data_IF_744251632433
#
_entry.id   IF_744251632433
#
_cell.length_a   1.000
_cell.length_b   1.000
_cell.length_c   1.000
_cell.angle_alpha   90.00
_cell.angle_beta   90.00
_cell.angle_gamma   90.00
#
_symmetry.space_group_name_H-M   'P 1'
#
loop_
_entity.id
_entity.type
_entity.pdbx_description
1 polymer ?
#
# COMPACT_ATOMS: atom_id res chain seq x y z
N UNK A 1 -24.71 10.27 6.28
CA UNK A 1 -23.36 10.82 6.97
C UNK A 1 -22.24 9.36 5.72
N UNK A 2 -21.04 10.41 5.12
CA UNK A 2 -20.15 9.51 4.28
C UNK A 2 -18.99 9.16 5.24
N UNK A 3 -18.76 7.56 5.22
CA UNK A 3 -18.28 6.62 5.89
C UNK A 3 -17.02 6.75 5.42
N UNK A 4 -15.75 6.52 6.21
CA UNK A 4 -14.48 6.55 6.15
C UNK A 4 -14.02 4.87 6.24
N UNK A 5 -13.22 4.20 5.10
CA UNK A 5 -12.42 3.01 5.29
C UNK A 5 -10.56 3.32 5.21
N UNK A 6 -9.75 2.39 5.39
CA UNK A 6 -8.41 2.68 5.39
C UNK A 6 -7.51 1.35 5.43
N UNK A 7 -6.73 1.47 3.84
CA UNK A 7 -5.59 0.32 4.04
C UNK A 7 -4.28 0.81 4.33
N UNK A 8 -3.58 0.22 5.48
CA UNK A 8 -2.86 0.72 5.82
C UNK A 8 -1.09 -0.32 5.77
N UNK A 9 -0.50 0.04 5.22
CA UNK A 9 0.95 -1.02 5.08
C UNK A 9 2.06 -0.11 5.54
N UNK A 10 2.81 -0.58 6.40
CA UNK A 10 4.00 -0.18 6.51
C UNK A 10 5.12 -1.91 6.57
N UNK A 11 6.27 -1.35 6.14
CA UNK A 11 7.32 -2.15 6.17
C UNK A 11 8.69 -1.85 6.89
N UNK A 12 9.05 -2.89 7.58
CA UNK A 12 10.20 -2.76 8.08
C UNK A 12 11.26 -3.68 7.89
N UNK A 13 10.62 -4.89 7.89
CA UNK A 13 11.78 -6.24 7.82
C UNK A 13 11.89 -6.68 6.24
N UNK A 14 12.14 -5.57 5.63
CA UNK A 14 12.79 -6.03 3.82
C UNK A 14 13.85 -7.29 4.16
N UNK A 15 13.73 -7.93 3.17
CA UNK A 15 15.12 -9.23 2.93
C UNK A 15 16.37 -8.70 2.94
N UNK A 16 16.75 -7.48 2.29
CA UNK A 16 17.45 -6.42 2.01
C UNK A 16 17.45 -5.29 2.60
N UNK A 17 18.15 -4.63 2.85
CA UNK A 17 17.96 -3.08 3.64
C UNK A 17 16.89 -2.98 4.43
N UNK A 18 16.94 -3.66 5.66
CA UNK A 18 15.70 -3.18 6.28
C UNK A 18 15.56 -1.89 7.05
N UNK A 19 14.09 -1.55 6.98
CA UNK A 19 14.32 0.28 7.80
C UNK A 19 13.57 -0.66 9.33
N UNK A 20 13.52 0.72 9.93
CA UNK A 20 12.93 0.72 11.49
C UNK A 20 11.61 1.58 11.80
N UNK A 21 11.07 2.29 10.62
CA UNK A 21 10.34 2.89 11.25
C UNK A 21 8.74 2.98 10.97
N UNK A 22 8.59 2.04 9.12
CA UNK A 22 7.63 2.01 8.59
C UNK A 22 6.19 1.56 9.45
N UNK A 23 6.54 0.46 10.03
CA UNK A 23 5.67 0.10 10.86
C UNK A 23 4.61 0.73 11.90
N UNK A 24 5.77 1.50 12.32
CA UNK A 24 5.87 2.37 13.23
C UNK A 24 4.92 3.51 13.00
N UNK A 25 5.25 4.30 12.20
CA UNK A 25 4.60 5.38 11.37
C UNK A 25 2.80 5.03 10.69
N UNK A 26 2.65 3.80 10.03
CA UNK A 26 1.53 2.79 10.11
C UNK A 26 0.75 2.69 11.31
N UNK A 27 1.40 2.21 12.24
CA UNK A 27 0.78 2.04 13.91
C UNK A 27 -0.02 3.32 13.94
N UNK A 28 0.77 4.39 14.18
CA UNK A 28 0.42 5.79 14.46
C UNK A 28 -0.77 6.80 13.54
N UNK A 29 -0.87 5.91 12.45
CA UNK A 29 -2.05 6.72 11.93
C UNK A 29 -2.92 5.85 11.75
N UNK A 30 -3.03 4.20 12.01
CA UNK A 30 -4.33 3.39 12.35
C UNK A 30 -4.57 4.18 13.53
N UNK A 31 -3.98 4.83 14.90
CA UNK A 31 -4.43 5.14 16.10
C UNK A 31 -4.92 7.04 15.48
N UNK A 32 -4.57 7.38 15.00
CA UNK A 32 -4.46 8.67 14.15
C UNK A 32 -6.56 8.68 13.85
N UNK A 33 -5.91 7.54 12.68
CA UNK A 33 -7.69 6.82 12.46
C UNK A 33 -8.75 6.52 13.28
N UNK A 34 -8.42 6.46 14.33
CA UNK A 34 -9.45 5.74 15.44
C UNK A 34 -9.98 6.57 16.09
N UNK A 35 -8.94 7.16 16.78
CA UNK A 35 -8.81 7.89 18.57
C UNK A 35 -9.50 9.22 17.61
N UNK A 36 -8.93 10.21 16.88
CA UNK A 36 -9.28 11.30 16.05
C UNK A 36 -10.01 11.33 15.19
N UNK A 37 -10.31 10.48 14.20
CA UNK A 37 -11.04 10.40 13.19
C UNK A 37 -12.18 9.54 13.44
N UNK A 38 -12.75 8.94 14.29
CA UNK A 38 -13.42 7.99 14.82
C UNK A 38 -13.85 7.02 14.00
N UNK A 39 -12.68 6.44 12.70
CA UNK A 39 -12.82 5.37 11.99
C UNK A 39 -13.26 4.30 12.79
N UNK A 40 -14.30 2.92 12.44
CA UNK A 40 -14.09 1.97 13.58
C UNK A 40 -13.52 1.25 12.78
N UNK A 41 -12.55 0.32 13.86
CA UNK A 41 -11.49 -0.95 13.40
C UNK A 41 -11.68 -1.60 12.53
N UNK A 42 -13.16 -2.09 12.31
CA UNK A 42 -13.47 -2.57 11.32
C UNK A 42 -13.27 -2.60 10.26
N UNK A 43 -13.10 -1.18 9.63
CA UNK A 43 -13.05 -0.84 8.60
C UNK A 43 -11.40 -0.58 8.02
N UNK A 44 -10.76 -0.66 8.72
CA UNK A 44 -9.31 -0.24 8.66
C UNK A 44 -8.59 -1.76 8.34
N UNK A 45 -8.32 -2.09 7.20
CA UNK A 45 -7.19 -3.07 6.97
C UNK A 45 -5.42 -2.91 6.85
N UNK A 46 -4.84 -4.01 7.76
CA UNK A 46 -3.55 -3.02 8.14
C UNK A 46 -2.54 -4.19 7.52
N UNK A 47 -1.63 -4.09 7.31
CA UNK A 47 -0.48 -5.12 6.80
C UNK A 47 0.66 -4.22 6.98
N UNK A 48 1.45 -5.35 7.87
CA UNK A 48 2.55 -5.04 8.51
C UNK A 48 4.07 -5.88 8.29
N UNK A 49 4.96 -5.31 8.18
CA UNK A 49 5.80 -5.88 7.28
C UNK A 49 7.10 -6.43 8.84
N UNK A 50 6.59 -6.74 10.08
CA UNK A 50 7.55 -7.18 11.25
C UNK A 50 7.42 -7.88 11.86
N UNK A 51 7.97 -9.06 12.37
CA UNK A 51 7.56 -9.98 13.07
C UNK A 51 7.03 -9.04 14.82
N UNK A 52 7.36 -8.30 15.33
CA UNK A 52 6.95 -7.76 16.32
C UNK A 52 5.45 -7.18 16.01
N UNK A 53 4.62 -6.71 15.06
CA UNK A 53 4.17 -6.48 14.95
C UNK A 53 2.62 -7.46 14.17
N UNK A 54 3.49 -8.38 13.62
CA UNK A 54 2.73 -9.94 13.84
C UNK A 54 2.29 -10.52 14.84
N UNK A 55 3.17 -10.32 16.31
CA UNK A 55 3.00 -10.65 17.66
C UNK A 55 1.46 -9.49 18.53
N UNK A 56 2.10 -8.25 18.37
CA UNK A 56 1.12 -7.63 19.01
C UNK A 56 -0.18 -6.94 18.49
N UNK A 57 -0.62 -7.53 17.03
CA UNK A 57 -1.77 -6.53 16.02
C UNK A 57 -2.71 -7.95 15.59
N UNK A 58 -2.38 -9.38 16.60
CA UNK A 58 -3.21 -10.09 16.19
C UNK A 58 -3.41 -10.73 14.43
N UNK A 59 -1.80 -10.91 14.40
CA UNK A 59 -1.58 -11.60 12.95
C UNK A 59 -1.84 -10.73 12.04
N UNK A 60 -1.61 -9.87 11.66
CA UNK A 60 -1.78 -8.67 10.88
C UNK A 60 -0.84 -9.38 9.00
N UNK A 61 -1.56 -9.24 8.15
CA UNK A 61 -1.80 -9.82 6.74
C UNK A 61 -0.48 -9.27 6.17
N UNK A 62 0.32 -10.07 6.14
CA UNK A 62 2.08 -10.05 5.35
C UNK A 62 1.95 -8.92 4.35
N UNK A 63 3.08 -8.10 4.07
CA UNK A 63 2.33 -7.05 3.20
C UNK A 63 3.73 -7.65 1.77
N UNK A 64 3.17 -8.62 1.17
CA UNK A 64 3.89 -9.31 0.48
C UNK A 64 2.82 -8.56 -0.91
N UNK A 65 3.56 -9.03 -2.09
CA UNK A 65 3.19 -8.22 -3.50
C UNK A 65 1.49 -8.71 -3.73
N UNK A 66 1.27 -9.87 -3.46
CA UNK A 66 -0.38 -10.22 -3.51
C UNK A 66 -1.35 -9.78 -2.55
N UNK A 67 -0.77 -10.05 -1.63
CA UNK A 67 -1.99 -9.10 -0.34
C UNK A 67 -1.76 -7.72 -0.69
N UNK A 68 -1.10 -6.86 -1.06
CA UNK A 68 -1.19 -5.69 -1.18
C UNK A 68 -2.16 -5.52 -2.10
N UNK A 69 -1.83 -6.15 -3.39
CA UNK A 69 -2.77 -5.87 -5.12
C UNK A 69 -4.65 -6.41 -4.24
N UNK A 70 -4.35 -7.49 -3.65
CA UNK A 70 -5.58 -7.83 -3.18
C UNK A 70 -6.49 -7.32 -2.42
N UNK A 71 -5.75 -6.72 -1.37
CA UNK A 71 -6.18 -5.36 -0.08
C UNK A 71 -6.68 -4.21 -0.82
N UNK A 72 -6.10 -3.68 -2.22
CA UNK A 72 -6.00 -2.49 -2.80
C UNK A 72 -7.36 -2.47 -3.45
N UNK A 73 -6.99 -3.99 -4.02
CA UNK A 73 -8.52 -4.22 -5.24
C UNK A 73 -9.76 -4.77 -5.05
N UNK A 74 -9.73 -5.18 -3.11
CA UNK A 74 -10.64 -5.91 -2.67
C UNK A 74 -11.78 -4.21 -2.19
N UNK A 75 -11.33 -3.08 -2.18
CA UNK A 75 -12.04 -2.41 -2.39
C UNK A 75 -12.69 -1.97 -2.84
N UNK A 76 -12.65 -2.20 -3.91
CA UNK A 76 -13.41 -2.51 -5.58
C UNK A 76 -14.69 -2.59 -5.52
N UNK A 77 -14.77 -4.22 -4.40
CA UNK A 77 -15.76 -5.34 -4.96
C UNK A 77 -16.55 -4.89 -3.24
N UNK A 78 -15.96 -4.53 -2.45
CA UNK A 78 -16.47 -4.69 -1.02
C UNK A 78 -17.85 -4.13 -1.10
N UNK A 79 -18.64 -4.27 -0.59
CA UNK A 79 -20.09 -4.32 -0.88
C UNK A 79 -20.61 -3.26 0.32
N UNK A 80 -20.41 -3.45 1.39
CA UNK A 80 -20.26 -2.29 2.59
C UNK A 80 -19.42 -0.60 2.32
N UNK A 81 -18.38 -0.85 1.56
CA UNK A 81 -18.09 0.61 0.77
C UNK A 81 -19.26 1.01 -0.20
N UNK A 82 -19.73 1.83 0.42
CA UNK A 82 -20.76 2.62 -0.52
C UNK A 82 -20.07 3.77 -1.36
N UNK A 83 -20.70 4.18 -2.59
CA UNK A 83 -20.21 5.32 -3.38
C UNK A 83 -20.15 6.76 -2.52
N UNK A 84 -18.84 7.33 -2.49
CA UNK A 84 -18.75 8.59 -2.36
C UNK A 84 -18.45 8.45 -0.54
N UNK A 85 -18.15 7.15 -0.07
CA UNK A 85 -17.19 7.24 0.85
C UNK A 85 -15.94 7.31 1.15
N UNK A 86 -14.89 7.77 1.99
CA UNK A 86 -13.84 8.15 1.93
C UNK A 86 -13.02 7.07 2.23
N UNK A 87 -11.85 6.77 1.24
CA UNK A 87 -10.56 5.98 0.92
C UNK A 87 -9.61 6.56 1.70
N UNK A 88 -8.91 5.93 2.59
CA UNK A 88 -7.88 6.56 3.11
C UNK A 88 -6.87 5.09 2.56
N UNK A 89 -5.44 5.48 1.94
CA UNK A 89 -4.55 4.48 1.54
C UNK A 89 -3.45 4.95 2.00
N UNK A 90 -2.62 4.42 3.17
CA UNK A 90 -1.23 4.62 3.76
C UNK A 90 -0.03 3.61 3.17
N UNK A 91 0.68 4.25 2.75
CA UNK A 91 2.33 3.17 2.80
C UNK A 91 3.25 4.12 3.55
N UNK A 92 3.80 3.10 4.11
CA UNK A 92 5.35 3.65 4.47
C UNK A 92 6.00 2.28 4.19
N UNK A 93 7.74 2.62 3.52
CA UNK A 93 8.48 1.31 3.46
C UNK A 93 9.45 2.12 1.98
N UNK A 94 10.02 0.80 1.87
CA UNK A 94 10.66 1.37 -0.12
C UNK A 94 9.79 1.60 -0.80
N UNK A 95 10.94 2.60 -1.73
CA UNK A 95 10.38 2.78 -3.33
C UNK A 95 11.29 2.93 -3.85
N UNK A 96 10.87 2.42 -5.03
CA UNK A 96 12.30 2.19 -6.43
C UNK A 96 11.70 3.32 -7.65
N UNK A 97 13.13 3.13 -8.18
CA UNK A 97 12.73 3.87 -9.63
C UNK A 97 13.26 3.25 -10.89
N UNK A 98 12.75 2.60 -11.65
CA UNK A 98 13.71 1.77 -12.82
C UNK A 98 13.71 2.67 -14.39
N UNK A 99 14.04 2.72 -15.25
CA UNK A 99 14.57 3.22 -16.32
C UNK A 99 13.46 2.61 -17.22
N UNK A 100 12.74 3.19 -17.83
CA UNK A 100 11.83 2.20 -18.97
C UNK A 100 13.00 1.70 -20.55
N UNK A 101 14.05 1.96 -20.37
CA UNK A 101 15.26 1.60 -21.21
C UNK A 101 15.43 0.35 -20.93
N UNK A 102 15.91 0.09 -19.86
CA UNK A 102 16.24 -1.40 -19.14
C UNK A 102 14.84 -2.47 -19.36
N UNK A 103 13.67 -2.04 -19.67
CA UNK A 103 12.54 -2.64 -19.42
C UNK A 103 11.47 -3.00 -20.65
N UNK A 104 11.39 -1.71 -21.34
CA UNK A 104 10.55 -1.79 -22.72
C UNK A 104 11.52 -1.51 -23.95
N UNK A 105 13.10 -0.96 -23.76
CA UNK A 105 13.78 -0.61 -25.07
C UNK A 105 13.73 0.43 -25.97
N UNK A 106 12.18 0.85 -25.58
CA UNK A 106 11.45 2.17 -26.53
C UNK A 106 10.86 3.56 -25.37
N UNK A 107 10.78 3.50 -24.52
CA UNK A 107 10.33 4.44 -23.46
C UNK A 107 11.00 5.02 -22.77
N UNK A 108 10.59 6.36 -22.86
CA UNK A 108 11.00 7.58 -22.32
C UNK A 108 10.76 8.02 -20.45
N UNK A 109 11.70 7.80 -20.06
CA UNK A 109 11.21 8.24 -18.55
C UNK A 109 11.40 7.13 -17.08
N UNK A 110 11.17 7.27 -16.38
CA UNK A 110 11.61 6.26 -15.19
C UNK A 110 10.07 5.94 -14.42
N UNK A 111 10.22 4.90 -14.23
CA UNK A 111 8.66 4.02 -13.50
C UNK A 111 9.24 4.00 -11.79
N UNK A 112 8.47 4.51 -10.99
CA UNK A 112 8.00 4.48 -9.99
C UNK A 112 8.36 3.23 -9.37
N UNK A 113 7.86 2.83 -8.18
CA UNK A 113 7.69 1.77 -7.25
C UNK A 113 7.27 1.63 -6.25
N UNK A 114 6.65 0.79 -5.47
CA UNK A 114 6.23 0.54 -4.11
C UNK A 114 6.98 -0.94 -4.03
N UNK A 115 8.14 -1.21 -2.87
CA UNK A 115 8.71 -2.29 -2.46
C UNK A 115 7.68 -3.64 -1.64
N UNK A 116 7.20 -4.43 -2.28
CA UNK A 116 6.61 -5.33 -1.15
C UNK A 116 7.32 -5.98 -0.56
N UNK A 117 7.58 -6.61 0.53
CA UNK A 117 8.66 -7.25 1.99
C UNK A 117 8.59 -8.09 0.60
N UNK A 118 8.42 -9.30 -0.25
CA UNK A 118 9.16 -10.30 -1.11
C UNK A 118 9.63 -9.86 -2.10
N UNK A 119 9.63 -8.60 -2.44
CA UNK A 119 10.48 -8.47 -3.57
C UNK A 119 11.66 -9.10 -3.72
N UNK A 120 12.38 -9.50 -4.47
CA UNK A 120 13.76 -10.42 -4.53
C UNK A 120 14.67 -9.59 -5.88
N UNK A 121 16.01 -9.19 -5.12
CA UNK A 121 16.99 -8.61 -6.21
C UNK A 121 17.45 -9.70 -7.10
N UNK A 122 17.22 -10.37 -8.24
CA UNK A 122 17.56 -10.94 -9.23
C UNK A 122 18.29 -12.43 -9.03
N UNK A 123 17.84 -13.34 -9.34
CA UNK A 123 18.36 -14.32 -9.82
C UNK A 123 17.37 -16.20 -10.60
N UNK A 124 16.21 -15.30 -9.50
CA UNK A 124 14.66 -16.98 -9.96
C UNK A 124 13.82 -15.80 -10.16
N UNK A 125 13.02 -16.10 -11.11
CA UNK A 125 11.63 -15.27 -10.89
C UNK A 125 11.34 -14.84 -9.89
N UNK A 126 11.43 -13.30 -10.37
CA UNK A 126 11.61 -12.29 -9.26
C UNK A 126 10.08 -11.69 -8.67
N UNK A 127 9.95 -11.39 -7.79
CA UNK A 127 8.72 -11.03 -7.38
C UNK A 127 8.77 -9.23 -7.79
N UNK A 128 8.04 -8.79 -8.79
CA UNK A 128 8.16 -7.22 -9.07
C UNK A 128 7.76 -6.06 -7.87
N UNK A 129 8.41 -5.31 -8.04
CA UNK A 129 7.86 -4.33 -7.17
C UNK A 129 6.22 -3.58 -7.69
N UNK A 130 5.55 -3.00 -7.13
CA UNK A 130 4.08 -2.80 -7.85
C UNK A 130 4.34 -1.01 -8.45
N UNK A 131 4.46 -1.53 -9.69
CA UNK A 131 4.86 0.26 -10.32
C UNK A 131 3.24 1.13 -10.27
N UNK A 132 4.09 2.17 -10.40
CA UNK A 132 3.00 3.36 -10.13
C UNK A 132 1.87 3.04 -11.14
N UNK A 133 2.02 2.37 -12.56
CA UNK A 133 1.09 2.35 -13.49
C UNK A 133 0.24 1.19 -13.00
N UNK A 134 0.55 0.28 -11.86
CA UNK A 134 -0.45 -0.26 -11.48
C UNK A 134 -1.36 0.05 -10.23
N UNK A 135 -0.47 1.00 -9.41
CA UNK A 135 -1.15 1.57 -8.33
C UNK A 135 -2.35 2.47 -8.96
N UNK A 136 -1.86 3.22 -10.36
CA UNK A 136 -2.73 4.02 -11.14
C UNK A 136 -3.88 3.59 -11.59
N UNK A 137 -3.95 2.28 -12.01
CA UNK A 137 -4.61 1.47 -12.46
C UNK A 137 -5.70 0.86 -11.62
N UNK A 138 -5.07 0.58 -10.34
CA UNK A 138 -6.50 -0.05 -9.25
C UNK A 138 -7.12 1.19 -8.68
N UNK A 139 -6.49 2.69 -8.50
CA UNK A 139 -6.93 3.89 -7.67
C UNK A 139 -8.32 3.80 -8.71
N UNK A 140 -7.65 4.46 -10.41
CA UNK A 140 -9.03 4.38 -11.41
C UNK A 140 -10.17 3.42 -11.04
N UNK A 141 -9.91 2.07 -10.93
CA UNK A 141 -10.94 1.21 -11.09
C UNK A 141 -11.62 1.63 -9.47
N UNK A 142 -10.69 1.57 -8.13
CA UNK A 142 -11.82 1.86 -6.72
C UNK A 142 -12.50 3.60 -7.44
N UNK A 143 -11.57 4.58 -7.99
CA UNK A 143 -12.38 5.91 -8.19
C UNK A 143 -13.95 5.52 -9.01
N UNK A 144 -14.20 4.38 -9.95
CA UNK A 144 -15.14 4.24 -10.77
C UNK A 144 -15.97 3.14 -9.99
N UNK A 145 -16.05 2.57 -8.80
CA UNK A 145 -16.81 1.55 -8.54
C UNK A 145 -16.95 2.43 -7.12
N UNK A 146 -16.33 3.00 -6.71
CA UNK A 146 -16.23 3.91 -5.08
C UNK A 146 -16.71 5.51 -5.46
N UNK A 147 -16.42 6.42 -6.08
CA UNK A 147 -16.34 7.35 -6.30
C UNK A 147 -14.51 8.03 -6.10
N UNK A 148 -14.73 9.39 -5.79
CA UNK A 148 -13.29 9.95 -6.54
C UNK A 148 -12.62 10.43 -4.98
N UNK A 149 -13.67 10.07 -4.18
CA UNK A 149 -12.89 10.39 -2.54
C UNK A 149 -11.46 9.54 -1.98
N UNK A 150 -10.94 9.32 -2.75
CA UNK A 150 -9.62 8.31 -2.49
C UNK A 150 -8.53 9.38 -2.04
N UNK A 151 -7.64 9.01 -0.59
CA UNK A 151 -7.00 9.70 -0.08
C UNK A 151 -5.55 8.83 -0.04
N UNK A 152 -4.32 9.03 -0.79
CA UNK A 152 -3.24 8.14 -1.21
C UNK A 152 -1.93 8.74 -0.50
N UNK A 153 -1.60 8.20 0.51
CA UNK A 153 -0.61 9.20 1.19
C UNK A 153 0.72 7.97 1.49
N UNK A 154 1.72 8.74 0.53
CA UNK A 154 3.17 7.96 0.50
C UNK A 154 4.03 8.57 1.58
N UNK A 155 4.85 7.46 2.16
CA UNK A 155 6.00 7.91 3.23
C UNK A 155 7.18 7.04 2.58
N UNK A 156 7.86 7.27 1.92
CA UNK A 156 8.72 5.93 0.52
C UNK A 156 9.72 7.48 -0.03
N UNK A 157 10.51 7.23 -0.54
CA UNK A 157 11.81 7.57 -1.66
C UNK A 157 11.52 7.32 -3.07
N UNK A 158 10.56 8.32 -3.78
CA UNK A 158 10.54 7.73 -5.18
C UNK A 158 9.08 7.67 -5.15
N UNK A 159 8.55 8.99 -4.79
CA UNK A 159 6.88 9.04 -4.59
C UNK A 159 5.84 9.92 -5.57
N UNK A 160 6.44 10.47 -6.49
CA UNK A 160 6.37 11.96 -7.64
C UNK A 160 6.11 11.85 -8.32
N UNK A 161 5.44 10.47 -9.09
CA UNK A 161 4.75 10.16 -10.54
C UNK A 161 3.55 9.89 -10.07
#
# INVERSE_FOLDING_TARGET
TSQCWAVLIGIDEYPSKPLRGCVNDALLMERFLIEDLRVPKHRIQSLFGSKKAQVTHNNPTTPNRANIIETLTSLIFNTSINHGDNIIIYFSGHGSSYSCEDYCGHGVGDIEALCPIDRTDENSSPVPDISDREINIILRQISLAKGHRITFILDCSHSGA
#
